data_IF_897780596428
#
_entry.id   IF_897780596428
#
_cell.length_a   1.000
_cell.length_b   1.000
_cell.length_c   1.000
_cell.angle_alpha   90.00
_cell.angle_beta   90.00
_cell.angle_gamma   90.00
#
_symmetry.space_group_name_H-M   'P 1'
#
loop_
_entity.id
_entity.type
_entity.pdbx_description
1 polymer ?
#
# COMPACT_ATOMS: atom_id res chain seq x y z
N UNK A 1 -3.20 2.95 -13.71
CA UNK A 1 -2.27 2.37 -13.61
C UNK A 1 -1.13 3.02 -12.84
N UNK A 2 -0.72 2.30 -12.28
CA UNK A 2 0.09 2.77 -11.15
C UNK A 2 1.82 4.11 -11.06
N UNK A 3 1.75 4.46 -10.25
CA UNK A 3 3.38 4.37 -10.10
C UNK A 3 3.94 4.93 -8.78
N UNK A 4 4.79 4.56 -7.94
CA UNK A 4 5.52 4.37 -7.50
C UNK A 4 6.48 6.17 -7.35
N UNK A 5 6.81 5.90 -6.08
CA UNK A 5 7.62 6.99 -5.30
C UNK A 5 7.09 7.34 -3.60
N UNK A 6 8.32 6.51 -3.01
CA UNK A 6 8.43 7.21 -1.77
C UNK A 6 9.48 8.63 -1.56
N UNK A 7 8.82 9.26 -0.45
CA UNK A 7 9.47 10.19 0.23
C UNK A 7 11.61 9.35 0.21
N UNK A 8 11.64 8.15 0.56
CA UNK A 8 12.78 8.12 1.00
C UNK A 8 13.85 7.47 -0.65
N UNK A 9 13.16 7.58 -1.83
CA UNK A 9 13.80 7.88 -2.63
C UNK A 9 14.59 8.93 -3.36
N UNK A 10 14.49 9.65 -2.61
CA UNK A 10 14.85 11.39 -2.19
C UNK A 10 16.16 11.32 -2.69
N UNK A 11 17.19 9.90 -2.18
CA UNK A 11 18.48 10.20 -2.02
C UNK A 11 19.13 9.27 -3.35
N UNK A 12 18.37 8.77 -4.06
CA UNK A 12 18.87 8.22 -5.67
C UNK A 12 17.63 9.65 -6.63
N UNK A 13 18.76 9.66 -7.51
CA UNK A 13 18.13 11.18 -8.06
C UNK A 13 17.07 10.57 -9.28
N UNK A 14 15.99 9.83 -8.75
CA UNK A 14 14.79 9.04 -9.19
C UNK A 14 13.45 10.06 -9.36
N UNK A 15 13.37 9.76 -10.51
CA UNK A 15 11.55 10.58 -10.69
C UNK A 15 10.65 10.07 -9.24
N UNK A 16 9.92 10.81 -8.65
CA UNK A 16 9.04 10.45 -7.83
C UNK A 16 7.62 10.96 -8.37
N UNK A 17 7.12 10.67 -8.11
CA UNK A 17 5.15 10.80 -8.20
C UNK A 17 5.02 11.84 -7.64
N UNK A 18 5.27 12.13 -6.45
CA UNK A 18 5.14 13.60 -5.48
C UNK A 18 5.94 15.03 -6.24
N UNK A 19 7.09 14.40 -6.87
CA UNK A 19 7.66 15.54 -7.63
C UNK A 19 7.10 16.19 -8.68
N UNK A 20 6.40 15.02 -9.50
CA UNK A 20 5.34 15.31 -10.87
C UNK A 20 4.69 15.83 -10.61
N UNK A 21 3.86 16.06 -9.67
CA UNK A 21 2.77 16.75 -8.62
C UNK A 21 3.06 18.49 -8.35
N UNK A 22 4.11 18.20 -7.25
CA UNK A 22 4.89 19.30 -6.87
C UNK A 22 5.52 20.27 -8.09
N UNK A 23 5.73 20.03 -8.96
CA UNK A 23 6.69 20.73 -10.63
C UNK A 23 5.11 21.16 -11.39
N UNK A 24 4.31 20.37 -11.29
CA UNK A 24 2.74 21.12 -12.15
C UNK A 24 2.41 22.11 -10.79
N UNK A 25 2.18 22.11 -9.71
CA UNK A 25 1.74 22.87 -9.14
C UNK A 25 2.54 24.41 -8.85
N UNK A 26 3.77 24.60 -8.69
CA UNK A 26 4.98 25.12 -8.62
C UNK A 26 4.72 26.15 -9.99
N UNK A 27 4.57 25.37 -11.27
CA UNK A 27 3.85 26.33 -12.38
C UNK A 27 2.62 27.09 -12.42
N UNK A 28 1.38 26.16 -11.81
CA UNK A 28 0.47 26.98 -11.82
C UNK A 28 0.38 28.28 -10.85
N UNK A 29 1.41 28.25 -9.55
CA UNK A 29 0.79 28.94 -8.44
C UNK A 29 2.18 30.00 -8.19
N UNK A 30 3.04 29.95 -9.03
CA UNK A 30 4.20 30.58 -9.34
C UNK A 30 5.16 30.50 -8.05
N UNK A 31 4.59 29.69 -7.52
CA UNK A 31 5.63 29.30 -5.64
C UNK A 31 5.59 27.74 -5.45
N UNK A 32 6.42 26.95 -4.51
CA UNK A 32 6.22 25.97 -4.44
C UNK A 32 5.13 25.37 -3.20
N UNK A 33 4.28 24.80 -3.61
CA UNK A 33 3.14 24.09 -3.16
C UNK A 33 3.49 22.84 -2.93
N UNK A 34 3.68 22.15 -1.81
CA UNK A 34 3.50 20.52 -1.22
C UNK A 34 2.31 19.84 -1.21
N UNK A 35 2.62 18.65 -1.46
CA UNK A 35 1.36 17.60 -1.45
C UNK A 35 1.50 17.04 -0.52
N UNK A 36 0.13 16.90 0.03
CA UNK A 36 0.27 15.95 1.64
C UNK A 36 -0.24 14.71 0.90
N UNK A 37 0.18 13.24 0.65
CA UNK A 37 -0.26 11.93 0.34
C UNK A 37 -1.03 10.73 1.42
N UNK A 38 -2.09 10.36 1.47
CA UNK A 38 -2.57 9.46 2.14
C UNK A 38 -1.62 8.00 2.60
N UNK A 39 -1.30 7.62 2.01
CA UNK A 39 0.02 6.81 1.92
C UNK A 39 1.31 7.26 1.05
N UNK A 40 2.47 6.49 1.59
CA UNK A 40 4.10 6.50 0.97
C UNK A 40 3.82 5.04 0.38
N UNK A 41 4.38 4.74 -1.16
CA UNK A 41 4.79 3.72 -1.57
C UNK A 41 6.19 3.22 -2.37
N UNK A 42 6.60 2.75 -1.90
CA UNK A 42 8.29 2.47 -2.36
C UNK A 42 8.75 2.38 -3.89
N UNK A 43 9.76 2.37 -4.19
CA UNK A 43 10.08 2.44 -5.47
C UNK A 43 9.48 1.04 -6.17
N UNK A 44 9.49 1.10 -7.13
CA UNK A 44 8.44 -0.40 -7.82
C UNK A 44 7.33 -0.65 -7.27
N UNK A 45 6.22 -0.51 -6.04
CA UNK A 45 5.17 -0.19 -5.72
C UNK A 45 4.15 0.49 -6.83
N UNK A 46 3.34 -0.16 -7.03
CA UNK A 46 1.93 0.66 -7.69
C UNK A 46 0.83 1.18 -7.17
N UNK A 47 0.01 1.96 -7.42
CA UNK A 47 -1.35 2.48 -6.82
C UNK A 47 -2.38 2.22 -8.26
N UNK A 48 -3.30 1.60 -8.02
CA UNK A 48 -4.90 1.74 -8.33
C UNK A 48 -5.43 3.06 -7.93
N UNK A 49 -5.40 3.45 -6.67
CA UNK A 49 -5.75 4.10 -6.25
C UNK A 49 -5.08 5.26 -4.74
N UNK A 50 -4.79 6.01 -5.09
CA UNK A 50 -4.26 7.08 -4.23
C UNK A 50 -4.64 8.55 -4.11
N UNK A 51 -4.61 9.12 -2.52
CA UNK A 51 -5.01 10.00 -2.26
C UNK A 51 -3.94 11.36 -2.04
N UNK A 52 -4.13 12.38 -2.03
CA UNK A 52 -3.32 13.50 -1.83
C UNK A 52 -4.17 14.51 -1.65
N UNK A 53 -3.66 15.57 -0.83
CA UNK A 53 -4.37 16.84 -0.65
C UNK A 53 -3.16 17.63 -1.27
N UNK A 54 -3.43 19.48 -1.09
CA UNK A 54 -2.95 20.34 -1.33
C UNK A 54 -3.49 21.58 -0.84
N UNK A 55 -2.98 22.69 -0.33
CA UNK A 55 -3.83 24.10 0.01
C UNK A 55 -3.64 24.99 -1.43
N UNK A 56 -4.83 25.66 -2.04
CA UNK A 56 -4.54 26.56 -2.99
C UNK A 56 -5.62 27.93 -2.75
N UNK A 57 -4.90 28.94 -3.19
CA UNK A 57 -5.35 30.26 -3.57
C UNK A 57 -6.61 30.44 -4.72
N UNK A 58 -6.04 29.54 -5.56
CA UNK A 58 -6.30 29.34 -6.89
C UNK A 58 -7.81 29.30 -7.00
N UNK A 59 -8.72 29.84 -8.05
CA UNK A 59 -9.96 29.53 -8.00
C UNK A 59 -10.29 29.00 -9.50
N UNK A 60 -9.47 27.61 -9.40
CA UNK A 60 -10.14 26.90 -10.11
C UNK A 60 -11.13 25.45 -10.30
N UNK A 61 -12.08 25.41 -11.05
CA UNK A 61 -12.90 24.14 -10.93
C UNK A 61 -12.39 22.95 -11.13
N UNK A 62 -12.74 22.00 -10.21
CA UNK A 62 -11.99 20.76 -10.02
C UNK A 62 -11.79 20.11 -11.38
N UNK A 63 -12.66 20.28 -11.81
CA UNK A 63 -12.60 19.82 -13.55
C UNK A 63 -11.61 20.24 -14.52
N UNK A 64 -11.26 21.65 -14.33
CA UNK A 64 -10.03 22.07 -14.62
C UNK A 64 -9.00 21.55 -14.08
N UNK A 65 -8.61 21.60 -12.73
CA UNK A 65 -7.64 21.02 -12.14
C UNK A 65 -6.95 19.81 -12.78
N UNK A 66 -8.31 18.65 -13.29
CA UNK A 66 -7.72 17.70 -13.30
C UNK A 66 -7.41 17.39 -14.69
N UNK A 67 -7.88 18.00 -15.79
CA UNK A 67 -7.69 18.62 -16.74
C UNK A 67 -6.07 18.93 -17.26
N UNK A 68 -5.62 20.43 -16.35
CA UNK A 68 -4.60 20.82 -16.47
C UNK A 68 -3.25 20.15 -15.80
N UNK A 69 -3.71 18.58 -14.48
CA UNK A 69 -2.90 17.99 -14.55
C UNK A 69 -2.18 16.84 -15.01
N UNK A 70 -3.60 16.29 -15.64
CA UNK A 70 -3.22 15.01 -16.79
C UNK A 70 -2.51 15.40 -17.84
N UNK A 71 -3.07 16.97 -18.61
CA UNK A 71 -2.43 17.54 -19.79
C UNK A 71 -0.39 17.55 -19.42
N UNK A 72 0.17 17.58 -18.46
CA UNK A 72 1.42 18.04 -17.84
C UNK A 72 2.10 16.71 -17.09
N UNK A 73 0.97 15.76 -16.76
CA UNK A 73 1.47 14.47 -15.83
C UNK A 73 2.26 13.49 -17.32
N UNK A 74 3.27 12.77 -16.89
CA UNK A 74 3.61 11.59 -17.69
C UNK A 74 2.50 10.72 -17.97
N UNK A 75 2.69 9.97 -18.67
CA UNK A 75 1.84 8.81 -19.22
C UNK A 75 1.59 7.48 -18.47
N UNK A 76 2.49 7.67 -17.28
CA UNK A 76 2.34 6.00 -16.43
C UNK A 76 1.44 7.06 -14.96
N UNK A 77 0.94 8.39 -15.00
CA UNK A 77 0.33 9.00 -13.66
C UNK A 77 -0.97 9.60 -14.39
N UNK A 78 -2.16 9.24 -13.74
CA UNK A 78 -2.92 10.21 -14.04
C UNK A 78 -4.28 9.99 -13.01
N UNK A 79 -4.93 11.20 -13.23
CA UNK A 79 -5.73 11.80 -12.18
C UNK A 79 -6.90 11.49 -12.85
N UNK A 80 -7.48 10.15 -11.64
CA UNK A 80 -9.15 10.22 -11.84
C UNK A 80 -10.12 11.19 -11.72
N UNK A 81 -9.90 12.14 -10.38
CA UNK A 81 -10.90 12.61 -9.59
C UNK A 81 -10.00 13.70 -8.86
N UNK A 82 -10.68 15.07 -9.11
CA UNK A 82 -10.52 16.50 -8.36
C UNK A 82 -11.60 16.86 -7.72
N UNK A 83 -11.59 17.17 -6.28
CA UNK A 83 -12.76 17.30 -5.11
C UNK A 83 -12.14 18.60 -4.56
N UNK A 84 -12.87 19.63 -4.08
CA UNK A 84 -12.83 20.72 -3.25
C UNK A 84 -13.23 19.79 -1.63
N UNK A 85 -12.32 19.98 -0.50
CA UNK A 85 -12.40 19.78 0.56
C UNK A 85 -12.68 20.33 1.46
N UNK A 86 -13.10 20.34 3.09
CA UNK A 86 -12.92 21.48 3.85
C UNK A 86 -11.52 21.75 4.41
N UNK A 87 -11.39 22.59 4.83
CA UNK A 87 -9.77 22.98 5.14
C UNK A 87 -8.95 22.32 6.16
N UNK A 88 -10.13 21.31 7.18
CA UNK A 88 -9.61 20.31 8.22
C UNK A 88 -9.73 18.88 7.92
N UNK A 89 -9.67 18.89 6.58
CA UNK A 89 -8.91 17.54 6.12
C UNK A 89 -8.22 17.23 5.35
N UNK A 90 -7.55 16.21 6.24
CA UNK A 90 -6.00 15.18 5.84
C UNK A 90 -6.29 13.75 5.33
N UNK A 91 -6.02 13.91 4.22
CA UNK A 91 -6.09 12.88 3.34
C UNK A 91 -5.35 11.50 4.20
N UNK A 92 -4.50 11.93 4.83
CA UNK A 92 -3.48 10.90 5.79
C UNK A 92 -4.39 10.44 7.15
N UNK A 93 -4.95 11.35 7.92
CA UNK A 93 -5.18 11.30 9.28
C UNK A 93 -7.05 11.00 9.12
N UNK A 94 -7.37 11.33 7.68
CA UNK A 94 -8.68 11.06 7.85
C UNK A 94 -9.12 9.21 7.25
N UNK A 95 -7.59 8.83 6.42
CA UNK A 95 -7.76 7.57 6.52
C UNK A 95 -7.84 6.60 7.61
N UNK A 96 -9.12 5.66 7.37
CA UNK A 96 -9.50 4.63 8.20
C UNK A 96 -8.97 3.05 7.76
N UNK A 97 -8.65 2.73 6.58
CA UNK A 97 -8.24 1.46 6.06
C UNK A 97 -7.65 2.23 4.73
N UNK A 98 -7.02 0.93 4.51
CA UNK A 98 -6.39 0.76 3.16
C UNK A 98 -6.03 -1.00 2.72
N UNK A 99 -6.44 -0.83 1.52
CA UNK A 99 -6.21 -2.63 0.83
C UNK A 99 -4.75 -2.88 -0.34
N UNK A 100 -4.57 -3.41 0.26
CA UNK A 100 -3.54 -3.64 -0.73
C UNK A 100 -3.27 -5.13 -1.47
N UNK A 101 -2.97 -4.77 -2.74
CA UNK A 101 -2.88 -6.52 -3.64
C UNK A 101 -1.63 -6.82 -4.09
N UNK A 102 -1.35 -7.66 -3.96
CA UNK A 102 0.21 -8.39 -4.36
C UNK A 102 -0.06 -9.32 -5.22
N UNK A 103 0.51 -9.01 -6.76
CA UNK A 103 0.26 -10.01 -8.24
C UNK A 103 1.60 -11.36 -7.85
N UNK A 104 1.31 -12.48 -8.50
CA UNK A 104 2.10 -13.13 -8.57
C UNK A 104 1.76 -14.03 -9.93
N UNK A 105 2.87 -14.22 -10.89
CA UNK A 105 2.55 -14.95 -12.07
C UNK A 105 3.31 -15.78 -11.47
N UNK A 106 2.75 -17.49 -12.04
CA UNK A 106 3.86 -18.55 -12.11
C UNK A 106 3.90 -19.45 -13.42
N UNK A 107 4.98 -19.26 -14.03
CA UNK A 107 5.51 -20.25 -15.24
C UNK A 107 6.78 -20.85 -15.15
N UNK A 108 7.06 -22.04 -16.37
CA UNK A 108 8.31 -22.34 -16.11
C UNK A 108 9.46 -21.59 -16.39
N UNK A 109 9.10 -20.10 -17.24
CA UNK A 109 9.82 -19.10 -17.65
C UNK A 109 9.48 -17.95 -17.08
N UNK A 110 10.38 -17.14 -17.17
CA UNK A 110 10.07 -15.22 -16.84
C UNK A 110 9.21 -14.73 -18.09
N UNK A 111 8.25 -14.27 -18.40
CA UNK A 111 7.69 -13.75 -19.55
C UNK A 111 7.90 -11.95 -19.35
N UNK A 112 8.64 -11.29 -20.29
CA UNK A 112 8.98 -9.69 -20.38
C UNK A 112 8.22 -9.14 -20.28
N UNK A 113 6.77 -9.23 -20.34
CA UNK A 113 5.64 -8.71 -21.06
C UNK A 113 5.06 -7.91 -18.96
N UNK A 114 5.34 -9.31 -18.04
CA UNK A 114 5.17 -8.64 -16.86
C UNK A 114 6.44 -8.08 -15.43
N UNK A 115 7.24 -8.11 -16.54
CA UNK A 115 8.58 -7.39 -15.75
C UNK A 115 8.09 -6.02 -15.30
N UNK A 116 8.29 -5.74 -13.96
CA UNK A 116 8.13 -4.97 -13.10
C UNK A 116 6.32 -4.68 -12.88
N UNK A 117 5.29 -5.61 -13.17
CA UNK A 117 4.25 -5.57 -13.13
C UNK A 117 3.61 -6.48 -12.14
N UNK A 118 3.95 -7.76 -12.37
CA UNK A 118 3.87 -9.18 -11.04
C UNK A 118 5.32 -9.75 -10.91
N UNK A 119 5.17 -10.40 -9.91
CA UNK A 119 6.15 -11.20 -9.40
C UNK A 119 6.52 -12.60 -9.88
N UNK A 120 7.74 -12.78 -10.19
CA UNK A 120 7.56 -14.00 -10.89
C UNK A 120 8.03 -15.07 -9.72
N UNK A 121 7.19 -16.24 -9.32
CA UNK A 121 7.83 -17.69 -9.32
C UNK A 121 7.73 -18.59 -9.77
N UNK A 122 8.78 -19.55 -10.03
CA UNK A 122 8.67 -20.66 -10.87
C UNK A 122 8.46 -21.68 -9.88
N UNK A 123 8.41 -21.80 -8.44
CA UNK A 123 8.09 -22.91 -7.80
C UNK A 123 7.25 -22.95 -7.33
N UNK A 124 6.39 -24.80 -7.36
CA UNK A 124 5.17 -24.85 -7.00
C UNK A 124 4.71 -24.47 -5.82
N UNK A 125 3.53 -23.78 -5.57
CA UNK A 125 3.06 -23.55 -4.01
C UNK A 125 1.63 -24.07 -3.94
N UNK A 126 1.53 -24.29 -2.51
CA UNK A 126 0.59 -25.04 -1.74
C UNK A 126 -0.22 -24.05 -1.06
N UNK A 127 -1.39 -23.14 -2.32
CA UNK A 127 -1.96 -22.18 -1.81
C UNK A 127 -3.02 -22.15 -0.62
N UNK A 128 -3.69 -23.59 -0.55
CA UNK A 128 -4.00 -23.76 0.80
C UNK A 128 -3.54 -23.42 1.83
N UNK A 129 -2.46 -24.11 2.36
CA UNK A 129 -1.79 -23.29 3.38
C UNK A 129 -0.95 -22.43 3.53
N UNK A 130 -1.06 -21.29 2.21
CA UNK A 130 -0.35 -20.12 2.41
C UNK A 130 -1.95 -19.42 3.13
N UNK A 131 -2.99 -19.86 1.95
CA UNK A 131 -4.55 -19.42 2.42
C UNK A 131 -4.64 -19.24 4.16
N UNK A 132 -4.52 -20.34 4.93
CA UNK A 132 -4.43 -21.06 6.14
C UNK A 132 -3.69 -19.92 6.98
N UNK A 133 -2.31 -19.56 6.57
CA UNK A 133 -1.37 -19.16 7.52
C UNK A 133 -1.80 -17.59 7.28
N UNK A 134 -2.39 -17.45 6.28
CA UNK A 134 -2.72 -15.64 6.02
C UNK A 134 -4.14 -15.43 7.02
N UNK A 135 -4.85 -16.49 7.28
CA UNK A 135 -5.93 -16.10 7.99
C UNK A 135 -5.61 -15.56 9.35
N UNK A 136 -4.18 -16.09 9.67
CA UNK A 136 -4.02 -16.07 11.53
C UNK A 136 -3.39 -14.50 11.37
N UNK A 137 -3.01 -14.11 10.33
CA UNK A 137 -2.70 -12.42 10.49
C UNK A 137 -3.83 -11.60 10.84
N UNK A 138 -5.44 -12.12 10.41
CA UNK A 138 -6.49 -11.54 10.58
C UNK A 138 -6.79 -10.58 12.32
N UNK A 139 -7.34 -9.81 12.48
CA UNK A 139 -7.34 -9.20 14.22
C UNK A 139 -6.37 -8.11 14.20
N UNK A 140 -6.11 -7.95 15.51
CA UNK A 140 -5.23 -6.68 15.89
C UNK A 140 -3.74 -7.18 16.57
N UNK A 141 -2.83 -7.41 15.89
CA UNK A 141 -1.08 -7.37 16.22
C UNK A 141 -0.23 -6.83 16.04
N UNK A 142 0.20 -6.61 17.35
CA UNK A 142 2.00 -6.27 16.92
C UNK A 142 2.83 -7.27 16.04
N UNK A 143 3.20 -6.19 14.53
CA UNK A 143 3.50 -6.51 13.42
C UNK A 143 5.20 -6.50 13.45
N UNK A 144 5.59 -6.33 14.52
CA UNK A 144 7.38 -5.74 14.57
C UNK A 144 8.22 -7.22 14.04
N UNK A 145 7.75 -8.13 14.05
CA UNK A 145 8.26 -9.16 13.61
C UNK A 145 8.00 -9.46 11.81
N UNK A 146 7.26 -8.60 11.28
CA UNK A 146 6.63 -8.91 9.63
C UNK A 146 6.86 -7.69 9.31
N UNK A 147 7.71 -6.34 9.68
CA UNK A 147 8.28 -5.17 9.37
C UNK A 147 9.15 -4.90 9.40
N UNK A 148 9.87 -3.47 8.53
CA UNK A 148 11.43 -3.43 8.55
C UNK A 148 11.91 -3.23 10.05
N UNK A 149 13.25 -3.67 10.33
CA UNK A 149 13.47 -2.36 11.11
C UNK A 149 13.93 -1.38 11.47
N UNK A 150 13.83 -0.82 10.20
CA UNK A 150 13.69 1.07 10.05
C UNK A 150 12.80 1.49 10.35
N UNK A 151 11.84 0.96 10.73
CA UNK A 151 10.50 1.50 11.00
C UNK A 151 10.21 2.37 12.16
N UNK A 152 10.53 3.59 12.26
CA UNK A 152 10.50 4.46 13.29
C UNK A 152 8.81 5.04 13.54
N UNK A 153 7.83 4.47 14.22
CA UNK A 153 6.87 4.37 14.65
C UNK A 153 6.51 3.97 16.45
N UNK A 154 5.36 4.95 16.76
CA UNK A 154 5.58 4.32 18.37
C UNK A 154 4.96 3.19 18.83
N UNK A 155 3.76 3.36 17.93
CA UNK A 155 3.29 1.96 17.57
C UNK A 155 3.24 0.85 16.39
N UNK A 156 3.68 -0.29 16.89
CA UNK A 156 3.31 -1.20 15.62
C UNK A 156 2.33 -2.24 15.62
N UNK A 157 1.33 -2.00 16.59
CA UNK A 157 0.01 -2.63 16.43
C UNK A 157 -0.90 -2.06 15.32
N UNK A 158 -1.12 -3.20 14.30
CA UNK A 158 -1.73 -3.03 13.01
C UNK A 158 -3.29 -4.20 13.31
N UNK A 159 -4.87 -3.91 12.86
CA UNK A 159 -5.55 -4.47 13.21
C UNK A 159 -5.96 -4.55 11.10
N UNK A 160 -5.61 -5.77 10.96
CA UNK A 160 -5.95 -6.66 9.52
C UNK A 160 -7.50 -6.72 9.73
N UNK A 161 -8.76 -6.59 8.64
CA UNK A 161 -9.69 -7.13 8.58
C UNK A 161 -9.96 -8.49 7.55
N UNK A 162 -8.94 -8.30 6.26
CA UNK A 162 -9.00 -9.31 5.27
C UNK A 162 -7.33 -9.44 5.22
N UNK A 163 -7.25 -10.95 4.83
CA UNK A 163 -5.62 -11.17 4.69
C UNK A 163 -6.15 -12.96 4.15
N UNK A 164 -6.42 -13.06 2.91
CA UNK A 164 -6.27 -14.47 1.92
C UNK A 164 -5.80 -13.83 0.63
N UNK A 165 -4.78 -15.20 0.22
CA UNK A 165 -4.42 -15.84 -1.18
C UNK A 165 -5.45 -16.06 -2.09
N UNK A 166 -5.75 -15.58 -3.07
CA UNK A 166 -6.80 -15.68 -4.44
C UNK A 166 -6.31 -16.55 -5.72
N UNK A 167 -6.43 -17.33 -5.96
CA UNK A 167 -5.75 -18.35 -7.28
C UNK A 167 -6.11 -17.33 -8.17
N UNK A 168 -5.53 -17.46 -9.12
CA UNK A 168 -5.66 -16.66 -10.56
C UNK A 168 -5.26 -17.33 -11.74
N UNK A 169 -5.80 -17.23 -12.90
CA UNK A 169 -5.42 -18.23 -14.03
C UNK A 169 -3.67 -18.39 -14.28
N UNK A 170 -2.88 -17.20 -14.00
CA UNK A 170 -1.62 -17.28 -14.29
C UNK A 170 -1.01 -17.12 -12.69
N UNK A 171 -1.22 -17.39 -11.40
CA UNK A 171 -0.18 -17.53 -10.13
C UNK A 171 -1.86 -17.42 -8.80
N UNK A 172 -1.66 -16.65 -8.32
CA UNK A 172 -2.21 -16.35 -6.95
C UNK A 172 -2.01 -14.72 -6.81
N UNK A 173 -3.03 -13.92 -6.42
CA UNK A 173 -2.99 -12.39 -5.57
C UNK A 173 -3.08 -12.83 -4.62
N UNK A 174 -2.60 -11.93 -3.51
CA UNK A 174 -2.38 -12.16 -2.06
C UNK A 174 -2.95 -10.56 -2.06
N UNK A 175 -4.03 -10.45 -1.24
CA UNK A 175 -5.23 -9.26 -0.97
C UNK A 175 -5.38 -9.49 0.84
N UNK A 176 -5.21 -8.01 1.20
CA UNK A 176 -4.97 -7.68 2.64
C UNK A 176 -5.70 -6.33 2.82
N UNK A 177 -6.13 -6.53 3.59
CA UNK A 177 -6.87 -4.89 3.78
C UNK A 177 -6.86 -4.75 5.59
N UNK A 178 -6.27 -3.46 5.95
CA UNK A 178 -6.64 -3.31 7.51
C UNK A 178 -6.10 -1.30 7.59
N UNK A 179 -6.11 -0.96 9.55
CA UNK A 179 -6.53 0.28 9.31
C UNK A 179 -4.83 0.84 9.22
N UNK A 180 -3.83 0.27 8.80
CA UNK A 180 -2.92 0.73 7.94
C UNK A 180 -1.56 0.13 8.32
N UNK A 181 -0.51 -0.06 7.54
CA UNK A 181 0.44 -1.01 7.13
C UNK A 181 2.08 -0.30 7.80
N UNK A 182 2.84 -1.19 8.05
CA UNK A 182 4.33 -0.32 8.56
C UNK A 182 5.07 -0.76 7.45
N UNK A 183 6.55 0.13 7.16
CA UNK A 183 7.38 -0.07 6.11
C UNK A 183 7.85 -1.62 5.96
N UNK A 184 7.31 -2.01 4.85
CA UNK A 184 7.76 -3.24 3.83
C UNK A 184 6.63 -4.47 4.56
N UNK A 185 5.74 -4.15 5.35
CA UNK A 185 4.77 -5.11 5.86
C UNK A 185 4.27 -5.80 5.51
N UNK A 186 3.22 -5.40 4.03
CA UNK A 186 2.87 -6.32 3.25
C UNK A 186 3.62 -7.40 2.56
N UNK A 187 4.96 -6.76 1.96
CA UNK A 187 6.19 -7.79 1.40
C UNK A 187 6.71 -8.08 1.82
N UNK A 188 7.02 -8.39 3.62
CA UNK A 188 7.17 -9.68 4.38
C UNK A 188 6.35 -10.60 4.43
N UNK A 189 4.90 -10.05 4.86
CA UNK A 189 3.54 -11.33 5.00
C UNK A 189 3.54 -11.80 3.87
N UNK A 190 3.58 -11.42 2.45
CA UNK A 190 3.87 -12.27 1.20
C UNK A 190 4.94 -13.25 1.32
N UNK A 191 6.01 -12.68 1.73
CA UNK A 191 7.61 -13.55 1.41
C UNK A 191 7.50 -14.66 2.29
N UNK A 192 7.03 -14.67 3.80
CA UNK A 192 6.22 -15.46 4.60
C UNK A 192 5.49 -16.14 4.31
N UNK A 193 4.11 -16.07 3.47
CA UNK A 193 3.21 -17.04 2.93
C UNK A 193 4.02 -17.71 1.92
N UNK A 194 5.28 -17.58 0.95
CA UNK A 194 5.33 -18.00 -0.55
C UNK A 194 6.57 -19.37 0.56
N UNK A 195 6.96 -18.87 1.63
CA UNK A 195 7.99 -20.09 2.24
C UNK A 195 7.17 -20.99 2.83
N UNK A 196 5.54 -20.55 3.35
CA UNK A 196 4.87 -21.90 3.77
C UNK A 196 4.23 -22.17 2.50
N UNK A 197 4.29 -22.06 1.44
CA UNK A 197 3.63 -22.33 0.20
C UNK A 197 4.94 -23.35 -0.22
N UNK A 198 6.50 -22.99 -0.01
CA UNK A 198 6.94 -24.07 -0.46
C UNK A 198 7.35 -25.07 0.68
N UNK A 199 6.41 -24.90 1.65
CA UNK A 199 6.66 -26.15 2.73
C UNK A 199 7.99 -25.68 3.13
N UNK A 200 8.63 -25.00 2.77
CA UNK A 200 9.46 -24.44 4.19
C UNK A 200 8.97 -23.62 5.54
N UNK A 201 8.26 -23.96 5.72
CA UNK A 201 7.05 -23.09 7.08
C UNK A 201 5.77 -23.67 6.99
N UNK A 202 5.57 -23.90 8.71
CA UNK A 202 4.24 -24.10 8.84
C UNK A 202 3.08 -23.25 9.07
N UNK A 203 1.87 -23.41 8.46
CA UNK A 203 1.06 -21.95 9.04
C UNK A 203 0.59 -21.90 10.24
N UNK A 204 0.75 -22.83 11.08
CA UNK A 204 0.42 -22.53 12.98
C UNK A 204 1.67 -21.61 13.25
N UNK A 205 3.03 -21.54 13.07
CA UNK A 205 4.15 -20.67 13.11
C UNK A 205 3.57 -18.85 13.39
N UNK A 206 2.55 -18.85 12.55
CA UNK A 206 2.18 -17.42 12.55
C UNK A 206 1.77 -16.55 13.78
N UNK A 207 1.08 -17.09 15.03
CA UNK A 207 0.73 -16.56 16.35
C UNK A 207 2.09 -16.60 16.82
N UNK A 208 2.71 -17.54 16.60
CA UNK A 208 4.23 -17.62 17.10
C UNK A 208 4.80 -17.05 17.46
N UNK A 209 5.00 -16.12 15.80
CA UNK A 209 6.51 -15.43 15.32
C UNK A 209 5.20 -13.73 15.56
N UNK A 210 4.09 -13.73 15.56
CA UNK A 210 3.75 -12.08 16.14
C UNK A 210 4.07 -11.99 17.30
N UNK A 211 4.04 -13.20 18.43
CA UNK A 211 4.43 -13.30 19.67
C UNK A 211 5.30 -12.57 20.43
N UNK A 212 6.75 -13.22 19.53
CA UNK A 212 7.96 -13.27 19.32
C UNK A 212 8.37 -11.63 19.04
N UNK A 213 7.48 -11.19 18.13
CA UNK A 213 7.94 -9.75 17.60
C UNK A 213 9.55 -9.40 17.22
N UNK A 214 10.45 -10.78 16.43
CA UNK A 214 11.58 -10.30 15.95
C UNK A 214 11.60 -10.78 14.35
N UNK A 215 11.97 -9.64 14.16
CA UNK A 215 12.43 -10.16 12.52
C UNK A 215 12.83 -10.61 11.77
N UNK A 216 14.51 -11.03 12.68
CA UNK A 216 15.11 -12.23 12.19
C UNK A 216 14.39 -13.40 11.92
N UNK A 217 13.65 -13.57 12.31
CA UNK A 217 12.59 -15.04 12.15
C UNK A 217 11.56 -14.69 11.28
N UNK A 218 11.93 -13.76 10.49
CA UNK A 218 11.19 -14.04 9.05
C UNK A 218 11.71 -12.91 7.83
N UNK A 219 13.23 -13.04 7.92
CA UNK A 219 14.48 -12.16 6.98
C UNK A 219 13.74 -11.97 5.53
N UNK A 220 12.71 -12.58 5.42
CA UNK A 220 12.31 -12.29 3.66
C UNK A 220 11.85 -10.97 3.51
N UNK A 221 11.72 -10.40 2.26
CA UNK A 221 10.94 -9.14 1.56
C UNK A 221 10.59 -9.26 0.33
N UNK A 222 9.18 -10.02 0.03
CA UNK A 222 9.18 -9.93 -1.57
C UNK A 222 9.26 -8.52 -2.33
N UNK A 223 9.71 -8.92 -3.85
CA UNK A 223 9.96 -7.78 -4.45
C UNK A 223 8.66 -6.58 -4.38
N UNK A 224 9.13 -5.38 -5.11
CA UNK A 224 8.30 -4.14 -4.81
C UNK A 224 6.96 -4.25 -6.25
N UNK A 225 7.85 -4.83 -7.13
CA UNK A 225 7.08 -4.54 -8.78
C UNK A 225 5.22 -5.57 -8.41
N UNK A 226 5.57 -6.84 -7.56
CA UNK A 226 4.00 -7.34 -7.51
C UNK A 226 3.22 -6.42 -6.73
N UNK A 227 3.48 -5.74 -5.61
CA UNK A 227 2.57 -5.02 -4.73
C UNK A 227 2.02 -3.62 -5.31
N UNK A 228 0.58 -3.69 -4.92
CA UNK A 228 -0.32 -2.48 -5.35
C UNK A 228 -0.96 -2.15 -4.39
N UNK A 229 -1.20 -0.55 -4.23
CA UNK A 229 -2.21 0.23 -3.05
C UNK A 229 -3.45 0.22 -3.89
N UNK A 230 -4.60 -0.62 -3.58
CA UNK A 230 -5.58 -0.91 -4.32
C UNK A 230 -6.66 0.26 -3.86
N UNK A 231 -6.75 0.37 -2.77
CA UNK A 231 -7.99 1.08 -2.33
C UNK A 231 -7.63 1.77 -1.47
N UNK A 232 -8.02 2.86 -1.00
CA UNK A 232 -8.00 3.60 0.16
C UNK A 232 -9.74 4.36 0.83
N UNK A 233 -9.91 4.04 2.34
CA UNK A 233 -10.99 3.81 2.49
C UNK A 233 -10.59 5.54 3.15
N UNK A 234 -11.23 6.28 3.18
CA UNK A 234 -11.62 7.73 3.58
C UNK A 234 -12.87 7.88 4.21
N UNK A 235 -13.57 7.07 3.74
CA UNK A 235 -15.36 6.57 4.38
C UNK A 235 -15.04 5.61 5.52
N UNK A 236 -15.44 5.94 6.25
CA UNK A 236 -15.75 4.45 7.98
C UNK A 236 -17.16 3.66 7.04
N UNK A 237 -17.61 4.26 6.68
CA UNK A 237 -18.87 3.48 5.86
C UNK A 237 -18.49 2.21 5.19
N UNK A 238 -17.86 3.34 3.94
CA UNK A 238 -17.19 2.06 3.29
C UNK A 238 -16.31 0.88 3.81
N UNK A 239 -15.97 1.41 5.22
CA UNK A 239 -15.13 -0.04 5.47
C UNK A 239 -16.01 -0.92 6.59
N UNK A 240 -17.10 -0.54 6.80
CA UNK A 240 -18.70 -1.36 7.32
C UNK A 240 -19.04 -2.04 6.41
N UNK A 241 -19.66 -1.51 5.08
CA UNK A 241 -19.85 -2.48 3.63
C UNK A 241 -18.86 -3.24 3.94
N UNK A 242 -18.20 -3.51 3.47
CA UNK A 242 -16.96 -4.45 2.86
C UNK A 242 -16.50 -5.65 4.11
N UNK A 243 -16.51 -5.00 5.45
CA UNK A 243 -16.20 -5.78 6.86
C UNK A 243 -17.34 -6.20 7.87
N UNK A 244 -18.63 -5.14 7.50
CA UNK A 244 -19.36 -5.48 8.59
C UNK A 244 -19.69 -4.53 9.60
N UNK A 245 -20.49 -3.79 10.31
CA UNK A 245 -21.02 -3.21 11.07
C UNK A 245 -20.18 -2.98 12.37
N UNK A 246 -19.45 -4.29 12.87
CA UNK A 246 -19.04 -4.97 14.07
C UNK A 246 -17.28 -4.22 13.54
N UNK A 247 -16.58 -4.02 12.68
CA UNK A 247 -15.48 -3.21 11.89
C UNK A 247 -15.01 -2.45 12.97
N UNK A 248 -13.95 -2.60 13.69
CA UNK A 248 -13.68 -1.59 14.39
C UNK A 248 -12.39 -0.68 13.69
N UNK A 249 -13.23 0.45 13.59
CA UNK A 249 -12.53 1.79 12.92
C UNK A 249 -11.23 2.71 13.92
N UNK A 250 -10.23 2.37 13.25
CA UNK A 250 -9.27 3.38 14.06
C UNK A 250 -8.89 4.49 13.59
N UNK A 251 -9.11 5.75 13.85
CA UNK A 251 -9.23 7.03 13.43
C UNK A 251 -7.29 7.78 14.01
N UNK A 252 -6.65 8.15 13.51
CA UNK A 252 -5.23 8.89 13.43
C UNK A 252 -5.51 10.19 13.83
N UNK A 253 -5.25 10.13 15.46
CA UNK A 253 -5.64 11.83 15.76
C UNK A 253 -4.61 12.53 14.72
N UNK A 254 -5.04 13.26 14.23
CA UNK A 254 -4.72 14.94 13.83
C UNK A 254 -3.68 14.68 14.56
N UNK A 255 -2.24 15.57 14.62
CA UNK A 255 -1.43 16.29 15.11
C UNK A 255 -1.85 17.78 14.92
N UNK A 256 -2.62 18.07 15.76
CA UNK A 256 -2.80 19.70 16.18
C UNK A 256 -2.03 19.80 16.78
N UNK A 257 -0.98 20.60 16.21
CA UNK A 257 0.65 21.25 16.69
C UNK A 257 1.54 20.67 16.05
N UNK A 258 2.21 20.92 15.05
CA UNK A 258 3.42 21.55 15.13
C UNK A 258 3.52 22.79 13.44
#
# INVERSE_FOLDING_TARGET
SGLVGSEMCIRDRGRTVQQQFEKILKRMHRRHVRIHPSSRTDRGVHAYEQYFHFDTELNIEPKQWKYAMNSALPEDIYVNSVKQVDDTFHCRYDCVGKRYRYKVYQAEHRNPFESGLKTFIKDDLDLDKMNEAAKHFIGTHDFTGFCSQKTEVESKERTLYQSEVVKTDEGFDYIVTGSGFLYNMVRVLVAFLVEVGKGKRQPNEVPELLKAKNRDNVPFTAPAEGLYLEKIYLDPEALKNDFGEDVKIHYKKSLQND
#
